data_IF_676554054502
#
_entry.id   IF_676554054502
#
_cell.length_a   1.000
_cell.length_b   1.000
_cell.length_c   1.000
_cell.angle_alpha   90.00
_cell.angle_beta   90.00
_cell.angle_gamma   90.00
#
_symmetry.space_group_name_H-M   'P 1'
#
loop_
_entity.id
_entity.type
_entity.pdbx_description
1 polymer ?
2 non-polymer ?
3 water ?
#
# COMPACT_ATOMS: atom_id res chain seq x y z
N UNK A 10 -11.34 -4.26 2.95
CA UNK A 10 -9.93 -4.07 2.69
C UNK A 10 -9.65 -2.59 2.38
N UNK A 11 -8.97 -1.96 3.34
CA UNK A 11 -8.32 -0.66 3.21
C UNK A 11 -7.02 -0.77 4.00
N UNK A 12 -6.18 0.26 3.90
CA UNK A 12 -4.94 0.30 4.65
C UNK A 12 -4.91 1.53 5.53
N UNK A 13 -4.12 1.41 6.59
CA UNK A 13 -3.85 2.47 7.53
C UNK A 13 -3.08 3.63 6.87
N UNK A 14 -3.31 4.85 7.37
CA UNK A 14 -2.69 6.04 6.75
C UNK A 14 -1.19 6.05 6.84
N UNK A 15 -0.58 5.27 7.74
CA UNK A 15 0.87 5.32 7.82
C UNK A 15 1.51 4.26 6.95
N UNK A 16 0.69 3.58 6.15
CA UNK A 16 1.20 2.63 5.19
C UNK A 16 2.09 3.36 4.21
N UNK A 17 3.25 2.78 3.93
CA UNK A 17 4.17 3.34 2.93
C UNK A 17 3.91 2.79 1.52
N UNK A 18 3.98 3.69 0.52
CA UNK A 18 3.89 3.29 -0.87
C UNK A 18 4.96 4.03 -1.69
N UNK A 19 5.36 3.38 -2.80
CA UNK A 19 6.38 3.88 -3.71
C UNK A 19 5.61 4.53 -4.84
N UNK A 20 5.83 5.84 -5.03
CA UNK A 20 4.97 6.60 -5.93
C UNK A 20 5.89 7.30 -6.92
N UNK A 21 5.42 7.41 -8.18
CA UNK A 21 6.08 8.14 -9.22
C UNK A 21 5.07 9.16 -9.71
N UNK A 22 5.54 10.38 -9.96
CA UNK A 22 4.65 11.35 -10.56
C UNK A 22 5.37 11.89 -11.79
N UNK A 23 4.59 12.27 -12.82
CA UNK A 23 5.17 12.74 -14.10
C UNK A 23 4.60 14.11 -14.38
N UNK A 24 5.41 14.97 -14.95
CA UNK A 24 4.96 16.33 -15.27
C UNK A 24 5.52 16.75 -16.62
N UNK A 25 4.73 17.49 -17.38
CA UNK A 25 5.19 18.04 -18.65
C UNK A 25 5.66 16.99 -19.64
N UNK A 26 5.19 15.75 -19.51
CA UNK A 26 5.62 14.79 -20.48
C UNK A 26 7.01 14.19 -20.22
N UNK A 27 7.92 14.95 -19.63
CA UNK A 27 9.32 14.59 -19.66
C UNK A 27 9.98 14.46 -18.30
N UNK A 28 9.37 14.96 -17.20
CA UNK A 28 10.02 14.99 -15.89
C UNK A 28 9.30 13.99 -15.03
N UNK A 29 10.05 13.30 -14.18
CA UNK A 29 9.43 12.33 -13.31
C UNK A 29 10.16 12.38 -11.98
N UNK A 30 9.42 12.16 -10.88
CA UNK A 30 10.03 12.04 -9.56
C UNK A 30 9.47 10.78 -8.92
N UNK A 31 10.27 10.18 -8.05
CA UNK A 31 9.84 8.96 -7.38
C UNK A 31 10.19 9.07 -5.90
N UNK A 32 9.29 8.62 -5.01
CA UNK A 32 9.64 8.64 -3.59
C UNK A 32 8.79 7.63 -2.85
N UNK A 33 9.23 7.27 -1.66
CA UNK A 33 8.44 6.44 -0.76
C UNK A 33 7.68 7.36 0.17
N UNK A 34 6.36 7.27 0.21
CA UNK A 34 5.56 8.24 0.95
C UNK A 34 4.44 7.51 1.69
N UNK A 35 4.01 8.03 2.82
CA UNK A 35 2.87 7.44 3.50
C UNK A 35 1.58 7.74 2.74
N UNK A 36 0.63 6.81 2.81
CA UNK A 36 -0.57 6.96 1.98
C UNK A 36 -1.43 8.15 2.43
N UNK A 37 -1.49 8.43 3.73
CA UNK A 37 -2.23 9.66 4.13
C UNK A 37 -1.55 10.92 3.59
N UNK A 38 -0.22 10.94 3.60
CA UNK A 38 0.50 12.07 3.00
C UNK A 38 0.21 12.17 1.51
N UNK A 39 0.27 11.05 0.80
CA UNK A 39 -0.10 11.06 -0.62
C UNK A 39 -1.52 11.61 -0.81
N UNK A 40 -2.45 11.16 0.03
CA UNK A 40 -3.83 11.64 -0.08
C UNK A 40 -3.93 13.15 0.16
N UNK A 41 -3.31 13.64 1.24
CA UNK A 41 -3.43 15.07 1.55
C UNK A 41 -2.84 15.92 0.44
N UNK A 42 -1.69 15.50 -0.09
CA UNK A 42 -1.05 16.17 -1.22
C UNK A 42 -1.97 16.21 -2.43
N UNK A 43 -2.42 15.04 -2.90
CA UNK A 43 -3.31 15.02 -4.05
C UNK A 43 -4.57 15.83 -3.79
N UNK A 44 -4.99 15.96 -2.52
CA UNK A 44 -6.19 16.71 -2.18
C UNK A 44 -6.06 18.18 -2.55
N UNK A 45 -4.85 18.73 -2.48
CA UNK A 45 -4.62 20.09 -2.96
C UNK A 45 -4.56 20.13 -4.49
N UNK A 46 -3.91 19.14 -5.09
CA UNK A 46 -3.74 19.13 -6.54
C UNK A 46 -5.07 18.87 -7.24
N UNK A 47 -5.69 17.71 -7.01
CA UNK A 47 -6.98 17.40 -7.61
C UNK A 47 -8.04 17.57 -6.52
N UNK A 48 -9.28 17.21 -6.82
CA UNK A 48 -10.35 17.36 -5.83
C UNK A 48 -11.25 16.13 -5.77
N UNK A 49 -11.95 16.04 -4.64
CA UNK A 49 -12.59 14.81 -4.19
C UNK A 49 -13.94 14.64 -4.85
N UNK A 50 -14.21 13.42 -5.33
CA UNK A 50 -15.57 12.97 -5.58
C UNK A 50 -16.12 12.43 -4.27
N UNK A 51 -17.44 12.22 -4.22
CA UNK A 51 -18.08 11.74 -3.00
C UNK A 51 -19.08 10.64 -3.31
N UNK A 52 -19.09 9.60 -2.46
CA UNK A 52 -20.15 8.59 -2.53
C UNK A 52 -20.79 8.54 -1.14
N UNK A 53 -21.42 7.41 -0.78
CA UNK A 53 -22.10 7.32 0.50
C UNK A 53 -21.21 7.75 1.66
N UNK A 54 -19.94 7.32 1.67
CA UNK A 54 -19.03 7.82 2.69
C UNK A 54 -17.57 7.84 2.20
N UNK A 55 -17.34 7.74 0.90
CA UNK A 55 -16.01 7.75 0.33
C UNK A 55 -15.70 9.13 -0.22
N UNK A 56 -14.49 9.59 0.03
CA UNK A 56 -13.92 10.74 -0.65
C UNK A 56 -12.86 10.20 -1.62
N UNK A 57 -13.02 10.49 -2.92
CA UNK A 57 -12.24 9.80 -3.95
C UNK A 57 -11.52 10.84 -4.82
N UNK A 58 -10.27 10.55 -5.16
CA UNK A 58 -9.44 11.41 -5.99
C UNK A 58 -9.01 10.63 -7.22
N UNK A 59 -9.12 11.26 -8.38
CA UNK A 59 -8.72 10.59 -9.63
C UNK A 59 -7.50 11.30 -10.20
N UNK A 60 -6.31 11.02 -9.68
CA UNK A 60 -5.13 11.81 -10.06
C UNK A 60 -4.67 11.46 -11.46
N UNK A 61 -3.90 12.37 -12.07
CA UNK A 61 -3.31 12.08 -13.36
C UNK A 61 -1.79 12.17 -13.31
N UNK A 62 -1.12 11.25 -13.99
CA UNK A 62 0.31 11.33 -14.03
C UNK A 62 0.98 10.75 -12.81
N UNK A 63 0.23 10.03 -11.99
CA UNK A 63 0.77 9.30 -10.83
C UNK A 63 0.82 7.81 -11.11
N UNK A 64 1.84 7.14 -10.51
CA UNK A 64 2.02 5.70 -10.66
C UNK A 64 2.47 5.15 -9.32
N UNK A 65 2.28 3.84 -9.16
CA UNK A 65 2.57 3.17 -7.89
C UNK A 65 3.19 1.82 -8.19
N UNK A 66 4.09 1.38 -7.31
CA UNK A 66 4.80 0.12 -7.50
C UNK A 66 3.90 -1.06 -7.11
N UNK A 67 3.83 -2.06 -7.99
CA UNK A 67 2.93 -3.20 -7.81
C UNK A 67 3.68 -4.50 -8.11
N UNK A 68 2.94 -5.62 -8.13
CA UNK A 68 3.53 -6.94 -8.41
C UNK A 68 4.35 -6.90 -9.69
N UNK A 69 5.53 -7.51 -9.66
CA UNK A 69 6.42 -7.42 -10.79
C UNK A 69 7.47 -6.35 -10.63
N UNK A 70 7.50 -5.66 -9.50
CA UNK A 70 8.45 -4.58 -9.24
C UNK A 70 8.44 -3.56 -10.38
N UNK A 71 7.23 -3.16 -10.80
CA UNK A 71 7.01 -2.22 -11.88
C UNK A 71 6.02 -1.15 -11.41
N UNK A 72 6.05 0.02 -12.03
CA UNK A 72 5.13 1.11 -11.72
C UNK A 72 4.01 1.13 -12.75
N UNK A 73 2.75 1.15 -12.30
CA UNK A 73 1.61 1.32 -13.19
C UNK A 73 0.80 2.54 -12.74
N UNK A 74 -0.14 2.97 -13.58
CA UNK A 74 -0.92 4.14 -13.18
C UNK A 74 -1.67 3.91 -11.86
N UNK A 75 -1.63 4.92 -10.99
CA UNK A 75 -2.57 5.03 -9.88
C UNK A 75 -3.82 5.70 -10.42
N UNK A 76 -4.91 4.94 -10.53
CA UNK A 76 -6.10 5.42 -11.23
C UNK A 76 -7.00 6.21 -10.30
N UNK A 77 -7.22 5.71 -9.08
CA UNK A 77 -7.97 6.47 -8.10
C UNK A 77 -7.42 6.18 -6.71
N UNK A 78 -7.85 6.99 -5.75
CA UNK A 78 -7.45 6.81 -4.36
C UNK A 78 -8.60 7.36 -3.54
N UNK A 79 -8.86 6.75 -2.40
CA UNK A 79 -9.98 7.19 -1.61
C UNK A 79 -9.69 7.00 -0.13
N UNK A 80 -10.49 7.67 0.69
CA UNK A 80 -10.46 7.45 2.12
C UNK A 80 -11.89 7.43 2.64
N UNK A 81 -12.09 6.75 3.77
CA UNK A 81 -13.40 6.63 4.37
C UNK A 81 -13.20 6.23 5.84
N UNK A 82 -14.21 6.50 6.66
CA UNK A 82 -14.27 5.93 8.00
C UNK A 82 -14.75 4.50 7.91
N UNK A 83 -14.36 3.67 8.89
CA UNK A 83 -14.73 2.27 8.82
C UNK A 83 -15.19 1.74 10.18
N UNK A 84 -16.11 0.80 10.13
CA UNK A 84 -16.52 0.07 11.31
C UNK A 84 -15.63 -1.13 11.57
N UNK A 85 -14.76 -1.50 10.63
CA UNK A 85 -13.99 -2.72 10.72
C UNK A 85 -12.78 -2.56 11.65
N UNK A 86 -12.33 -3.67 12.20
CA UNK A 86 -11.13 -3.64 13.01
C UNK A 86 -9.90 -3.48 12.16
N UNK A 87 -8.93 -2.75 12.70
CA UNK A 87 -7.61 -2.71 12.11
C UNK A 87 -6.90 -4.00 12.46
N UNK A 88 -6.17 -4.54 11.50
CA UNK A 88 -5.46 -5.83 11.68
C UNK A 88 -4.02 -5.60 11.29
N UNK A 89 -3.08 -5.90 12.19
CA UNK A 89 -1.68 -5.74 11.86
C UNK A 89 -1.14 -7.07 11.38
N UNK A 90 -0.52 -7.05 10.20
CA UNK A 90 0.05 -8.23 9.55
C UNK A 90 1.57 -8.09 9.52
N UNK A 91 2.29 -9.05 10.11
CA UNK A 91 3.74 -9.03 10.10
C UNK A 91 4.22 -10.11 9.16
N UNK A 92 5.17 -9.77 8.30
CA UNK A 92 5.61 -10.67 7.26
C UNK A 92 7.12 -10.80 7.33
N UNK A 93 7.62 -12.05 7.43
CA UNK A 93 9.07 -12.25 7.50
C UNK A 93 9.64 -12.68 6.17
N UNK A 94 10.89 -12.27 5.92
CA UNK A 94 11.67 -12.73 4.79
C UNK A 94 13.12 -12.85 5.27
N UNK A 95 13.94 -13.49 4.44
CA UNK A 95 15.35 -13.60 4.78
C UNK A 95 16.15 -13.81 3.50
N UNK A 96 17.43 -13.44 3.57
CA UNK A 96 18.36 -13.69 2.47
C UNK A 96 19.68 -14.08 3.10
N UNK A 97 20.51 -14.74 2.30
CA UNK A 97 21.86 -15.08 2.73
C UNK A 97 22.82 -14.00 2.22
N UNK A 98 23.63 -13.44 3.11
CA UNK A 98 24.58 -12.39 2.74
C UNK A 98 26.00 -12.92 2.81
N UNK A 108 25.32 -15.84 8.37
CA UNK A 108 25.26 -15.13 7.11
C UNK A 108 23.82 -15.01 6.68
N UNK A 109 22.89 -15.29 7.58
CA UNK A 109 21.48 -15.09 7.27
C UNK A 109 21.06 -13.70 7.71
N UNK A 110 20.44 -12.94 6.81
CA UNK A 110 19.85 -11.66 7.17
C UNK A 110 18.34 -11.88 7.23
N UNK A 111 17.74 -11.71 8.41
CA UNK A 111 16.31 -11.90 8.56
C UNK A 111 15.69 -10.52 8.53
N UNK A 112 14.54 -10.42 7.87
CA UNK A 112 13.83 -9.16 7.77
C UNK A 112 12.37 -9.39 8.15
N UNK A 113 11.71 -8.32 8.60
CA UNK A 113 10.25 -8.37 8.70
C UNK A 113 9.68 -7.01 8.27
N UNK A 114 8.47 -7.07 7.82
CA UNK A 114 7.71 -5.85 7.42
C UNK A 114 6.35 -5.97 8.06
N UNK A 115 5.66 -4.84 8.30
CA UNK A 115 4.35 -4.91 8.91
C UNK A 115 3.41 -3.94 8.20
N UNK A 116 2.17 -4.35 8.03
CA UNK A 116 1.19 -3.43 7.42
C UNK A 116 -0.10 -3.55 8.23
N UNK A 117 -0.81 -2.43 8.40
CA UNK A 117 -2.08 -2.45 9.11
C UNK A 117 -3.18 -2.20 8.10
N UNK A 118 -4.13 -3.13 8.04
CA UNK A 118 -5.21 -3.10 7.06
C UNK A 118 -6.51 -3.20 7.84
N UNK A 119 -7.60 -2.87 7.18
CA UNK A 119 -8.87 -3.37 7.67
C UNK A 119 -9.25 -4.58 6.84
N UNK A 120 -10.05 -5.45 7.42
CA UNK A 120 -10.64 -6.52 6.63
C UNK A 120 -11.68 -7.20 7.48
N UNK A 121 -12.78 -7.58 6.84
CA UNK A 121 -13.79 -8.48 7.39
C UNK A 121 -13.52 -9.93 7.01
N UNK A 122 -12.39 -10.20 6.38
CA UNK A 122 -12.16 -11.47 5.70
C UNK A 122 -10.94 -12.22 6.26
N UNK A 141 -6.43 -14.82 3.97
CA UNK A 141 -5.11 -14.53 4.52
C UNK A 141 -4.96 -15.17 5.92
N UNK A 142 -3.77 -15.71 6.21
CA UNK A 142 -3.56 -16.61 7.33
C UNK A 142 -2.09 -16.72 7.73
N UNK A 143 -1.86 -16.80 9.05
CA UNK A 143 -0.49 -17.06 9.51
C UNK A 143 -0.02 -18.35 8.86
N UNK A 144 1.18 -18.30 8.28
CA UNK A 144 1.75 -19.41 7.56
C UNK A 144 1.73 -19.26 6.06
N UNK A 145 0.86 -18.40 5.55
CA UNK A 145 0.75 -18.22 4.11
C UNK A 145 1.95 -17.43 3.60
N UNK A 146 2.29 -17.66 2.35
CA UNK A 146 3.39 -16.93 1.73
C UNK A 146 2.82 -15.80 0.90
N UNK A 147 3.50 -14.66 0.91
CA UNK A 147 3.05 -13.47 0.19
C UNK A 147 4.28 -12.82 -0.41
N UNK A 148 4.08 -12.09 -1.50
CA UNK A 148 5.21 -11.42 -2.13
C UNK A 148 5.62 -10.17 -1.35
N UNK A 149 6.94 -9.97 -1.26
CA UNK A 149 7.52 -8.89 -0.46
C UNK A 149 8.55 -8.17 -1.31
N UNK A 150 8.54 -6.84 -1.22
CA UNK A 150 9.55 -6.05 -1.91
C UNK A 150 10.75 -5.85 -0.97
N UNK A 151 11.91 -6.38 -1.37
CA UNK A 151 13.18 -6.14 -0.69
C UNK A 151 13.74 -4.85 -1.28
N UNK A 152 13.59 -3.74 -0.57
CA UNK A 152 14.01 -2.46 -1.14
C UNK A 152 15.53 -2.38 -1.32
N UNK A 153 16.31 -2.91 -0.36
CA UNK A 153 17.76 -2.74 -0.46
C UNK A 153 18.32 -3.47 -1.68
N UNK A 154 17.68 -4.54 -2.11
CA UNK A 154 18.20 -5.22 -3.28
C UNK A 154 17.30 -5.03 -4.46
N UNK A 155 16.26 -4.21 -4.32
CA UNK A 155 15.34 -3.90 -5.41
C UNK A 155 14.88 -5.18 -6.11
N UNK A 156 14.32 -6.11 -5.36
CA UNK A 156 13.80 -7.31 -5.97
C UNK A 156 12.69 -7.85 -5.09
N UNK A 157 11.83 -8.68 -5.68
CA UNK A 157 10.71 -9.24 -4.98
C UNK A 157 11.13 -10.60 -4.41
N UNK A 158 10.72 -10.88 -3.19
CA UNK A 158 11.10 -12.12 -2.53
C UNK A 158 9.84 -12.70 -1.92
N UNK A 159 9.90 -13.99 -1.53
CA UNK A 159 8.76 -14.61 -0.88
C UNK A 159 8.85 -14.35 0.62
N UNK A 160 7.75 -13.85 1.20
CA UNK A 160 7.69 -13.67 2.64
C UNK A 160 6.68 -14.63 3.21
N UNK A 161 6.73 -14.90 4.52
CA UNK A 161 5.73 -15.68 5.22
C UNK A 161 5.01 -14.77 6.19
N UNK A 162 3.68 -14.82 6.20
CA UNK A 162 2.92 -14.18 7.28
C UNK A 162 3.30 -14.79 8.63
N UNK A 163 3.92 -14.00 9.50
CA UNK A 163 4.36 -14.51 10.80
C UNK A 163 3.37 -14.22 11.91
N UNK A 164 2.61 -13.12 11.81
CA UNK A 164 1.62 -12.89 12.87
C UNK A 164 0.51 -12.02 12.29
N UNK A 165 -0.67 -12.13 12.90
CA UNK A 165 -1.81 -11.28 12.58
C UNK A 165 -2.37 -10.91 13.92
N UNK A 166 -2.68 -9.62 14.10
CA UNK A 166 -3.12 -9.09 15.38
C UNK A 166 -4.30 -8.18 15.17
N UNK A 167 -5.37 -8.40 15.94
CA UNK A 167 -6.54 -7.54 15.88
C UNK A 167 -6.28 -6.32 16.75
N UNK A 168 -6.14 -5.14 16.14
CA UNK A 168 -5.91 -3.88 16.86
C UNK A 168 -7.18 -3.16 17.26
N UNK A 169 -8.36 -3.69 16.92
CA UNK A 169 -9.62 -3.09 17.37
C UNK A 169 -10.14 -2.10 16.33
N UNK A 170 -11.25 -1.43 16.68
CA UNK A 170 -11.85 -0.43 15.80
C UNK A 170 -11.03 0.86 15.82
N UNK A 171 -11.34 1.75 14.86
CA UNK A 171 -10.63 3.00 14.75
C UNK A 171 -11.58 4.08 14.26
N UNK A 172 -11.33 5.31 14.71
CA UNK A 172 -12.00 6.53 14.28
C UNK A 172 -11.30 7.19 13.09
N UNK A 173 -10.11 6.74 12.72
CA UNK A 173 -9.35 7.39 11.67
C UNK A 173 -9.81 6.94 10.29
N UNK A 174 -9.48 7.76 9.29
CA UNK A 174 -9.73 7.39 7.90
C UNK A 174 -8.83 6.23 7.52
N UNK A 175 -9.34 5.34 6.68
CA UNK A 175 -8.52 4.32 6.05
C UNK A 175 -8.62 4.49 4.54
N UNK A 176 -7.63 3.95 3.83
CA UNK A 176 -7.34 4.38 2.45
C UNK A 176 -7.32 3.20 1.50
N UNK A 177 -7.62 3.48 0.24
CA UNK A 177 -7.74 2.48 -0.81
C UNK A 177 -7.11 3.04 -2.07
N UNK A 178 -6.45 2.16 -2.86
CA UNK A 178 -5.92 2.51 -4.17
C UNK A 178 -6.53 1.61 -5.25
N UNK A 179 -6.83 2.19 -6.42
CA UNK A 179 -7.05 1.42 -7.64
C UNK A 179 -5.84 1.56 -8.55
N UNK A 180 -5.31 0.41 -9.00
CA UNK A 180 -4.03 0.31 -9.70
C UNK A 180 -4.26 -0.35 -11.05
N UNK A 181 -3.54 0.14 -12.07
CA UNK A 181 -3.72 -0.31 -13.45
C UNK A 181 -2.90 -1.59 -13.66
N UNK A 182 -3.37 -2.68 -13.05
CA UNK A 182 -2.67 -3.94 -13.23
C UNK A 182 -3.61 -5.07 -12.88
N UNK A 183 -3.51 -6.17 -13.60
CA UNK A 183 -4.54 -7.18 -13.40
C UNK A 183 -4.31 -7.95 -12.12
N UNK A 184 -3.18 -7.72 -11.46
CA UNK A 184 -2.99 -8.23 -10.12
C UNK A 184 -3.87 -7.50 -9.12
N UNK A 185 -4.29 -6.26 -9.45
CA UNK A 185 -5.14 -5.44 -8.56
C UNK A 185 -4.55 -5.35 -7.16
N UNK A 186 -3.24 -5.20 -7.11
CA UNK A 186 -2.50 -5.27 -5.88
C UNK A 186 -1.36 -4.27 -5.97
N UNK A 187 -0.90 -3.82 -4.80
CA UNK A 187 0.22 -2.89 -4.76
C UNK A 187 1.03 -3.20 -3.52
N UNK A 188 2.27 -2.71 -3.48
CA UNK A 188 3.11 -2.90 -2.29
C UNK A 188 2.79 -1.87 -1.23
N UNK A 189 2.41 -2.36 -0.04
CA UNK A 189 1.94 -1.56 1.07
C UNK A 189 2.92 -1.83 2.19
N UNK A 190 3.81 -0.88 2.45
CA UNK A 190 4.90 -1.08 3.39
C UNK A 190 5.65 -2.38 3.06
N UNK A 191 5.96 -2.56 1.78
CA UNK A 191 6.75 -3.66 1.18
C UNK A 191 5.98 -4.97 1.08
N UNK A 192 4.73 -5.03 1.48
CA UNK A 192 3.94 -6.25 1.47
C UNK A 192 2.87 -6.09 0.40
N UNK A 193 2.74 -7.09 -0.49
CA UNK A 193 1.75 -6.99 -1.56
C UNK A 193 0.36 -7.13 -0.98
N UNK A 194 -0.51 -6.13 -1.19
CA UNK A 194 -1.87 -6.22 -0.68
C UNK A 194 -2.85 -5.94 -1.80
N UNK A 195 -4.04 -6.51 -1.69
CA UNK A 195 -5.09 -6.23 -2.66
C UNK A 195 -6.04 -5.20 -2.04
X LIG B 1 -5.43 -15.84 11.42
X LIG C 1 -2.65 8.20 10.31
X LIG D 1 5.47 10.81 4.19
X LIG E 1 0.99 -12.64 -3.12
X LIG F 1 -13.73 -4.98 0.85
X LIG G 1 -13.82 -6.40 11.47
X LIG H 1 -12.62 -2.85 19.49
X LIG I 1 -7.56 -2.11 -8.01
X LIG J 1 17.23 0.65 1.10
X LIG K 1 13.84 2.67 -9.57
X LIG L 1 16.64 -1.38 8.95
X LIG M 1 -10.15 3.78 -4.65
X LIG N 1 10.26 0.78 4.98
X LIG O 1 -2.77 9.89 -16.65
#
# INVERSE_FOLDING_TARGET
MKTEFSGDTDAVHGKTHVFIRSIKNGSHMQEAKIDIKSLYDSLAKKYDVQHKNSYEVIYPKGYEIKVLGNKYVKLVAMSRHKTQKHLVKIVVKSEKTIDSLDPIRQKSLLKKQDEVVVTTDHICMVYNDDHFFENVNAKNLKVGNYVSVYDEASDKEVIGEIASIEDLGMTDDYVYDCEVDDDSHAFYASNILVHASQFCNGTKLGG
IOD I
IOD I
IOD I
IOD I
IOD I
IOD I
IOD I
IOD I
IOD I
IOD I
IOD I
IOD I
IOD I
IOD I
#
